data_IF_204180480620
#
_entry.id   IF_204180480620
#
_cell.length_a   1.000
_cell.length_b   1.000
_cell.length_c   1.000
_cell.angle_alpha   90.00
_cell.angle_beta   90.00
_cell.angle_gamma   90.00
#
_symmetry.space_group_name_H-M   'P 1'
#
loop_
_entity.id
_entity.type
_entity.pdbx_description
1 polymer ?
2 polymer ?
3 polymer ?
4 non-polymer ?
5 non-polymer ?
6 non-polymer ?
7 water ?
#
# COMPACT_ATOMS: atom_id res chain seq x y z
N UNK A 1 10.99 -17.37 -6.51
CA UNK A 1 10.52 -16.83 -7.81
C UNK A 1 11.24 -17.50 -8.97
N UNK A 2 10.72 -17.29 -10.18
CA UNK A 2 11.25 -17.93 -11.38
C UNK A 2 12.67 -17.51 -11.72
N UNK A 3 13.14 -16.37 -11.20
CA UNK A 3 14.51 -15.91 -11.46
C UNK A 3 15.46 -16.21 -10.31
N UNK A 4 14.98 -16.84 -9.24
CA UNK A 4 15.81 -17.03 -8.06
C UNK A 4 17.04 -17.87 -8.29
N UNK A 5 17.00 -18.82 -9.22
CA UNK A 5 18.14 -19.68 -9.46
C UNK A 5 19.10 -19.13 -10.49
N UNK A 6 18.83 -17.97 -11.09
CA UNK A 6 19.71 -17.40 -12.11
C UNK A 6 20.69 -16.40 -11.51
N UNK A 7 21.94 -16.46 -11.99
CA UNK A 7 22.96 -15.51 -11.56
C UNK A 7 22.53 -14.08 -11.86
N UNK A 8 22.86 -13.17 -10.93
CA UNK A 8 22.63 -11.76 -11.15
C UNK A 8 23.17 -11.29 -12.50
N UNK A 9 24.41 -11.66 -12.82
CA UNK A 9 25.00 -11.14 -14.06
C UNK A 9 24.27 -11.68 -15.27
N UNK A 10 23.76 -12.91 -15.19
CA UNK A 10 23.02 -13.48 -16.30
C UNK A 10 21.69 -12.79 -16.49
N UNK A 11 21.06 -12.39 -15.38
CA UNK A 11 19.82 -11.62 -15.46
C UNK A 11 20.05 -10.28 -16.14
N UNK A 12 21.13 -9.59 -15.78
CA UNK A 12 21.44 -8.31 -16.42
C UNK A 12 21.74 -8.51 -17.90
N UNK A 13 22.53 -9.53 -18.24
CA UNK A 13 22.84 -9.80 -19.64
C UNK A 13 21.56 -10.08 -20.43
N UNK A 14 20.65 -10.86 -19.84
CA UNK A 14 19.42 -11.20 -20.54
C UNK A 14 18.48 -10.01 -20.64
N UNK A 15 18.49 -9.11 -19.65
CA UNK A 15 17.73 -7.88 -19.78
C UNK A 15 18.19 -7.09 -21.00
N UNK A 16 19.51 -7.03 -21.22
CA UNK A 16 20.04 -6.28 -22.36
C UNK A 16 19.66 -6.95 -23.67
N UNK A 17 19.65 -8.29 -23.71
CA UNK A 17 19.20 -9.01 -24.90
C UNK A 17 17.71 -8.78 -25.14
N UNK A 18 16.91 -8.81 -24.07
CA UNK A 18 15.48 -8.56 -24.21
C UNK A 18 15.23 -7.17 -24.77
N UNK A 19 15.99 -6.18 -24.32
CA UNK A 19 15.86 -4.84 -24.89
C UNK A 19 16.15 -4.84 -26.39
N UNK A 20 17.21 -5.52 -26.82
CA UNK A 20 17.54 -5.58 -28.24
C UNK A 20 16.43 -6.24 -29.04
N UNK A 21 15.73 -7.21 -28.45
CA UNK A 21 14.62 -7.90 -29.08
C UNK A 21 13.28 -7.20 -28.86
N UNK A 22 13.30 -6.07 -28.17
CA UNK A 22 12.08 -5.31 -27.87
C UNK A 22 11.05 -6.14 -27.10
N UNK A 23 11.54 -6.99 -26.21
CA UNK A 23 10.74 -7.86 -25.35
C UNK A 23 10.77 -7.24 -23.95
N UNK A 24 9.98 -6.19 -23.78
CA UNK A 24 10.08 -5.38 -22.57
C UNK A 24 9.50 -6.06 -21.33
N UNK A 25 8.48 -6.91 -21.49
CA UNK A 25 8.01 -7.68 -20.35
C UNK A 25 9.11 -8.60 -19.83
N UNK A 26 9.79 -9.31 -20.74
CA UNK A 26 10.92 -10.14 -20.31
C UNK A 26 11.99 -9.28 -19.67
N UNK A 27 12.31 -8.13 -20.27
CA UNK A 27 13.35 -7.27 -19.75
C UNK A 27 13.02 -6.86 -18.32
N UNK A 28 11.77 -6.50 -18.07
CA UNK A 28 11.37 -6.08 -16.74
C UNK A 28 11.49 -7.23 -15.76
N UNK A 29 11.08 -8.43 -16.17
CA UNK A 29 11.15 -9.59 -15.29
C UNK A 29 12.60 -9.92 -14.93
N UNK A 30 13.51 -9.82 -15.89
CA UNK A 30 14.92 -10.07 -15.61
C UNK A 30 15.47 -9.01 -14.65
N UNK A 31 15.13 -7.74 -14.87
CA UNK A 31 15.62 -6.69 -13.98
C UNK A 31 15.01 -6.83 -12.58
N UNK A 32 13.74 -7.22 -12.49
CA UNK A 32 13.17 -7.48 -11.17
C UNK A 32 13.94 -8.58 -10.45
N UNK A 33 14.28 -9.65 -11.16
CA UNK A 33 15.08 -10.69 -10.55
C UNK A 33 16.44 -10.18 -10.09
N UNK A 34 17.07 -9.32 -10.88
CA UNK A 34 18.35 -8.76 -10.49
C UNK A 34 18.20 -7.92 -9.23
N UNK A 35 17.17 -7.06 -9.15
CA UNK A 35 16.93 -6.28 -7.94
C UNK A 35 16.81 -7.19 -6.72
N UNK A 36 16.13 -8.32 -6.87
CA UNK A 36 15.84 -9.21 -5.76
C UNK A 36 17.08 -9.94 -5.24
N UNK A 37 18.21 -9.83 -5.93
CA UNK A 37 19.46 -10.35 -5.38
C UNK A 37 19.97 -9.52 -4.21
N UNK A 38 19.44 -8.32 -4.03
CA UNK A 38 19.70 -7.55 -2.85
C UNK A 38 20.89 -6.64 -2.91
N UNK A 39 21.57 -6.54 -4.04
CA UNK A 39 22.69 -5.63 -4.22
C UNK A 39 22.17 -4.33 -4.85
N UNK A 40 22.87 -3.23 -4.58
CA UNK A 40 22.48 -1.95 -5.17
C UNK A 40 22.76 -1.93 -6.67
N UNK A 41 21.82 -1.35 -7.43
CA UNK A 41 21.93 -1.23 -8.87
C UNK A 41 22.91 -0.13 -9.23
N UNK A 42 23.72 -0.40 -10.25
CA UNK A 42 24.58 0.63 -10.82
C UNK A 42 23.75 1.63 -11.63
N UNK A 43 24.39 2.72 -12.05
CA UNK A 43 23.72 3.70 -12.88
C UNK A 43 23.13 3.05 -14.13
N UNK A 44 23.93 2.25 -14.83
CA UNK A 44 23.44 1.56 -16.03
C UNK A 44 22.27 0.65 -15.70
N UNK A 45 22.36 -0.09 -14.60
CA UNK A 45 21.31 -1.02 -14.25
C UNK A 45 20.01 -0.31 -13.85
N UNK A 46 20.11 0.84 -13.16
CA UNK A 46 18.93 1.63 -12.87
C UNK A 46 18.20 2.03 -14.14
N UNK A 47 18.96 2.43 -15.16
CA UNK A 47 18.33 2.83 -16.42
C UNK A 47 17.68 1.64 -17.10
N UNK A 48 18.30 0.47 -17.04
CA UNK A 48 17.66 -0.72 -17.60
C UNK A 48 16.33 -1.02 -16.92
N UNK A 49 16.33 -0.99 -15.58
CA UNK A 49 15.08 -1.21 -14.84
C UNK A 49 14.01 -0.23 -15.30
N UNK A 50 14.37 1.05 -15.34
CA UNK A 50 13.41 2.08 -15.72
C UNK A 50 12.89 1.92 -17.14
N UNK A 51 13.78 1.69 -18.11
CA UNK A 51 13.35 1.54 -19.50
C UNK A 51 12.39 0.36 -19.62
N UNK A 52 12.69 -0.73 -18.94
CA UNK A 52 11.88 -1.93 -19.07
C UNK A 52 10.46 -1.65 -18.62
N UNK A 53 10.30 -1.14 -17.39
CA UNK A 53 8.95 -0.92 -16.88
C UNK A 53 8.25 0.24 -17.57
N UNK A 54 9.01 1.27 -18.01
CA UNK A 54 8.39 2.36 -18.76
C UNK A 54 7.68 1.82 -20.00
N UNK A 55 8.31 0.87 -20.68
CA UNK A 55 7.73 0.36 -21.91
C UNK A 55 6.54 -0.54 -21.62
N UNK A 56 6.62 -1.36 -20.56
CA UNK A 56 5.49 -2.19 -20.17
C UNK A 56 4.29 -1.31 -19.81
N UNK A 57 4.48 -0.39 -18.87
CA UNK A 57 3.34 0.40 -18.45
C UNK A 57 2.91 1.36 -19.56
N UNK A 58 3.84 1.76 -20.42
CA UNK A 58 3.48 2.65 -21.51
C UNK A 58 2.48 2.02 -22.45
N UNK A 59 2.67 0.74 -22.77
CA UNK A 59 1.71 0.05 -23.62
C UNK A 59 0.36 -0.07 -22.96
N UNK A 60 0.36 -0.35 -21.65
CA UNK A 60 -0.89 -0.47 -20.89
C UNK A 60 -1.63 0.86 -20.81
N UNK A 61 -0.90 1.94 -20.56
CA UNK A 61 -1.50 3.27 -20.50
C UNK A 61 -2.12 3.65 -21.83
N UNK A 62 -1.41 3.37 -22.92
CA UNK A 62 -1.95 3.72 -24.23
C UNK A 62 -3.22 2.93 -24.51
N UNK A 63 -3.22 1.64 -24.18
CA UNK A 63 -4.41 0.82 -24.38
C UNK A 63 -5.56 1.31 -23.51
N UNK A 64 -5.27 1.62 -22.24
CA UNK A 64 -6.30 2.12 -21.35
C UNK A 64 -6.93 3.40 -21.88
N UNK A 65 -6.11 4.30 -22.42
CA UNK A 65 -6.62 5.55 -23.01
C UNK A 65 -7.56 5.26 -24.18
N UNK A 66 -7.17 4.33 -25.06
CA UNK A 66 -8.04 3.96 -26.18
C UNK A 66 -9.38 3.44 -25.68
N UNK A 67 -9.34 2.51 -24.72
CA UNK A 67 -10.57 1.88 -24.26
C UNK A 67 -11.42 2.85 -23.46
N UNK A 68 -10.79 3.71 -22.65
CA UNK A 68 -11.53 4.70 -21.88
C UNK A 68 -12.25 5.66 -22.83
N UNK A 69 -11.61 6.03 -23.93
CA UNK A 69 -12.25 6.92 -24.90
C UNK A 69 -13.47 6.26 -25.52
N UNK A 70 -13.33 5.00 -25.94
CA UNK A 70 -14.46 4.25 -26.49
C UNK A 70 -15.59 4.17 -25.47
N UNK A 71 -15.25 3.87 -24.22
CA UNK A 71 -16.24 3.76 -23.15
C UNK A 71 -16.97 5.08 -22.95
N UNK A 72 -16.23 6.19 -22.98
CA UNK A 72 -16.87 7.49 -22.78
C UNK A 72 -17.79 7.83 -23.95
N UNK A 73 -17.39 7.50 -25.17
CA UNK A 73 -18.28 7.74 -26.31
C UNK A 73 -19.55 6.91 -26.20
N UNK A 74 -19.43 5.66 -25.73
CA UNK A 74 -20.60 4.81 -25.58
C UNK A 74 -21.54 5.31 -24.48
N UNK A 75 -21.04 6.13 -23.56
CA UNK A 75 -21.87 6.68 -22.49
C UNK A 75 -22.32 8.11 -22.82
N UNK A 83 -24.06 -3.18 -23.90
CA UNK A 83 -23.63 -4.25 -23.01
C UNK A 83 -22.41 -3.86 -22.19
N UNK A 84 -22.01 -4.76 -21.30
CA UNK A 84 -20.93 -4.44 -20.35
C UNK A 84 -19.52 -4.62 -20.90
N UNK A 85 -19.37 -4.99 -22.17
CA UNK A 85 -18.07 -5.50 -22.65
C UNK A 85 -16.99 -4.43 -22.64
N UNK A 86 -17.29 -3.21 -23.08
CA UNK A 86 -16.27 -2.17 -23.10
C UNK A 86 -15.76 -1.89 -21.69
N UNK A 87 -16.67 -1.72 -20.73
CA UNK A 87 -16.26 -1.48 -19.36
C UNK A 87 -15.45 -2.65 -18.82
N UNK A 88 -15.91 -3.87 -19.08
CA UNK A 88 -15.21 -5.06 -18.57
C UNK A 88 -13.77 -5.07 -19.07
N UNK A 89 -13.59 -4.83 -20.36
CA UNK A 89 -12.25 -4.93 -20.92
C UNK A 89 -11.38 -3.75 -20.48
N UNK A 90 -11.95 -2.54 -20.38
CA UNK A 90 -11.19 -1.43 -19.83
C UNK A 90 -10.77 -1.74 -18.40
N UNK A 91 -11.67 -2.33 -17.62
CA UNK A 91 -11.34 -2.72 -16.25
C UNK A 91 -10.22 -3.76 -16.24
N UNK A 92 -10.25 -4.73 -17.16
CA UNK A 92 -9.19 -5.74 -17.22
C UNK A 92 -7.84 -5.07 -17.44
N UNK A 93 -7.77 -4.19 -18.43
CA UNK A 93 -6.50 -3.53 -18.72
C UNK A 93 -6.07 -2.66 -17.52
N UNK A 94 -7.03 -1.94 -16.94
CA UNK A 94 -6.75 -1.11 -15.77
C UNK A 94 -6.15 -1.91 -14.64
N UNK A 95 -6.73 -3.09 -14.35
CA UNK A 95 -6.23 -3.92 -13.26
C UNK A 95 -4.80 -4.40 -13.54
N UNK A 96 -4.51 -4.77 -14.78
CA UNK A 96 -3.15 -5.18 -15.13
C UNK A 96 -2.18 -4.01 -14.99
N UNK A 97 -2.58 -2.83 -15.43
CA UNK A 97 -1.75 -1.64 -15.28
C UNK A 97 -1.46 -1.38 -13.80
N UNK A 98 -2.50 -1.45 -12.97
CA UNK A 98 -2.31 -1.21 -11.54
C UNK A 98 -1.39 -2.25 -10.94
N UNK A 99 -1.48 -3.47 -11.43
CA UNK A 99 -0.59 -4.52 -10.93
C UNK A 99 0.87 -4.24 -11.25
N UNK A 100 1.15 -3.74 -12.46
CA UNK A 100 2.52 -3.40 -12.79
C UNK A 100 3.01 -2.25 -11.93
N UNK A 101 2.18 -1.21 -11.77
CA UNK A 101 2.57 -0.10 -10.91
C UNK A 101 2.84 -0.57 -9.49
N UNK A 102 1.99 -1.44 -8.96
CA UNK A 102 2.22 -1.98 -7.62
C UNK A 102 3.52 -2.77 -7.55
N UNK A 103 3.84 -3.53 -8.61
CA UNK A 103 5.11 -4.26 -8.66
C UNK A 103 6.29 -3.31 -8.56
N UNK A 104 6.28 -2.24 -9.35
CA UNK A 104 7.38 -1.29 -9.35
C UNK A 104 7.49 -0.61 -7.99
N UNK A 105 6.36 -0.10 -7.47
CA UNK A 105 6.37 0.55 -6.17
C UNK A 105 6.85 -0.39 -5.08
N UNK A 106 6.49 -1.67 -5.17
CA UNK A 106 6.98 -2.66 -4.23
C UNK A 106 8.49 -2.86 -4.31
N UNK A 107 9.04 -2.92 -5.52
CA UNK A 107 10.48 -3.01 -5.67
C UNK A 107 11.17 -1.80 -5.07
N UNK A 108 10.62 -0.60 -5.33
CA UNK A 108 11.22 0.61 -4.79
C UNK A 108 11.19 0.59 -3.28
N UNK A 109 10.04 0.28 -2.69
CA UNK A 109 9.91 0.34 -1.23
C UNK A 109 10.70 -0.76 -0.55
N UNK A 110 10.65 -1.98 -1.10
CA UNK A 110 11.24 -3.14 -0.42
C UNK A 110 12.74 -3.25 -0.63
N UNK A 111 13.25 -2.78 -1.77
CA UNK A 111 14.65 -3.03 -2.13
C UNK A 111 15.49 -1.80 -2.43
N UNK A 112 14.93 -0.77 -3.04
CA UNK A 112 15.76 0.23 -3.71
C UNK A 112 15.84 1.56 -3.00
N UNK A 113 14.74 2.04 -2.42
CA UNK A 113 14.76 3.32 -1.72
C UNK A 113 15.41 3.14 -0.35
N UNK A 114 16.45 3.93 -0.10
CA UNK A 114 17.16 3.85 1.16
C UNK A 114 17.44 5.26 1.65
N UNK A 115 17.50 5.40 2.98
CA UNK A 115 17.98 6.65 3.58
C UNK A 115 19.43 6.89 3.19
N UNK A 116 20.25 5.85 3.30
CA UNK A 116 21.60 5.90 2.76
C UNK A 116 21.48 6.04 1.25
N UNK A 117 22.60 6.19 0.58
CA UNK A 117 22.56 6.34 -0.84
C UNK A 117 23.21 7.62 -1.31
N UNK A 118 23.81 7.54 -2.47
CA UNK A 118 24.28 8.72 -3.16
C UNK A 118 23.08 9.47 -3.71
N UNK A 119 23.24 10.77 -3.87
CA UNK A 119 22.12 11.60 -4.27
C UNK A 119 21.53 11.11 -5.58
N UNK A 120 22.38 10.70 -6.52
CA UNK A 120 21.91 10.32 -7.85
C UNK A 120 20.89 9.20 -7.73
N UNK A 121 21.21 8.16 -6.97
CA UNK A 121 20.30 7.02 -6.86
C UNK A 121 19.07 7.38 -6.05
N UNK A 122 19.24 8.10 -4.95
CA UNK A 122 18.08 8.43 -4.12
C UNK A 122 17.07 9.27 -4.91
N UNK A 123 17.55 10.24 -5.67
CA UNK A 123 16.66 11.07 -6.48
C UNK A 123 16.02 10.24 -7.59
N UNK A 124 16.81 9.38 -8.23
CA UNK A 124 16.30 8.56 -9.33
C UNK A 124 15.10 7.73 -8.85
N UNK A 125 15.26 7.07 -7.69
CA UNK A 125 14.21 6.16 -7.23
C UNK A 125 13.00 6.91 -6.69
N UNK A 126 13.21 8.03 -5.99
CA UNK A 126 12.08 8.83 -5.53
C UNK A 126 11.29 9.43 -6.70
N UNK A 127 11.99 9.90 -7.74
CA UNK A 127 11.29 10.31 -8.95
C UNK A 127 10.46 9.16 -9.52
N UNK A 128 11.05 7.98 -9.59
CA UNK A 128 10.32 6.83 -10.12
C UNK A 128 9.08 6.55 -9.29
N UNK A 129 9.19 6.65 -7.97
CA UNK A 129 8.03 6.43 -7.12
C UNK A 129 6.95 7.44 -7.45
N UNK A 130 7.33 8.71 -7.59
CA UNK A 130 6.38 9.73 -8.01
C UNK A 130 5.71 9.38 -9.33
N UNK A 131 6.50 8.94 -10.30
CA UNK A 131 5.97 8.60 -11.61
C UNK A 131 4.93 7.47 -11.52
N UNK A 132 5.23 6.41 -10.77
CA UNK A 132 4.33 5.27 -10.76
C UNK A 132 3.07 5.55 -9.94
N UNK A 133 3.15 6.38 -8.88
CA UNK A 133 1.93 6.87 -8.26
C UNK A 133 1.14 7.76 -9.23
N UNK A 134 1.85 8.56 -10.03
CA UNK A 134 1.16 9.37 -11.03
C UNK A 134 0.40 8.49 -12.03
N UNK A 135 1.00 7.38 -12.46
CA UNK A 135 0.28 6.49 -13.39
C UNK A 135 -0.95 5.89 -12.73
N UNK A 136 -0.84 5.53 -11.44
CA UNK A 136 -2.02 5.08 -10.69
C UNK A 136 -3.06 6.19 -10.62
N UNK A 137 -2.63 7.43 -10.43
CA UNK A 137 -3.57 8.54 -10.35
C UNK A 137 -4.32 8.77 -11.64
N UNK A 138 -3.69 8.48 -12.79
CA UNK A 138 -4.36 8.66 -14.07
C UNK A 138 -5.63 7.83 -14.19
N UNK A 139 -5.68 6.68 -13.54
CA UNK A 139 -6.81 5.76 -13.64
C UNK A 139 -7.68 5.75 -12.40
N UNK A 140 -7.31 6.49 -11.36
CA UNK A 140 -8.05 6.49 -10.10
C UNK A 140 -9.18 7.52 -10.13
N UNK A 141 -10.16 7.31 -9.26
CA UNK A 141 -11.28 8.22 -9.11
C UNK A 141 -11.48 8.56 -7.65
N UNK A 142 -12.13 9.69 -7.40
CA UNK A 142 -12.66 10.00 -6.08
C UNK A 142 -11.61 10.17 -5.00
N UNK A 143 -11.94 9.71 -3.79
CA UNK A 143 -11.08 9.91 -2.62
C UNK A 143 -9.80 9.10 -2.75
N UNK A 144 -9.89 7.88 -3.28
CA UNK A 144 -8.69 7.09 -3.52
C UNK A 144 -7.71 7.86 -4.40
N UNK A 145 -8.23 8.60 -5.38
CA UNK A 145 -7.38 9.44 -6.21
C UNK A 145 -6.64 10.46 -5.35
N UNK A 146 -7.33 11.08 -4.38
CA UNK A 146 -6.68 12.11 -3.57
C UNK A 146 -5.46 11.56 -2.86
N UNK A 147 -5.59 10.37 -2.25
CA UNK A 147 -4.48 9.79 -1.52
C UNK A 147 -3.32 9.42 -2.44
N UNK A 148 -3.64 8.92 -3.63
CA UNK A 148 -2.62 8.56 -4.59
C UNK A 148 -1.89 9.80 -5.06
N UNK A 149 -2.63 10.87 -5.31
CA UNK A 149 -2.03 12.13 -5.73
C UNK A 149 -1.07 12.62 -4.66
N UNK A 150 -1.47 12.54 -3.39
CA UNK A 150 -0.56 13.04 -2.37
C UNK A 150 0.68 12.16 -2.23
N UNK A 151 0.55 10.84 -2.45
CA UNK A 151 1.73 9.98 -2.45
C UNK A 151 2.70 10.37 -3.56
N UNK A 152 2.19 10.62 -4.76
CA UNK A 152 3.05 11.08 -5.85
C UNK A 152 3.72 12.39 -5.48
N UNK A 153 2.93 13.35 -4.99
CA UNK A 153 3.48 14.64 -4.61
C UNK A 153 4.59 14.49 -3.59
N UNK A 154 4.37 13.68 -2.55
CA UNK A 154 5.34 13.53 -1.48
C UNK A 154 6.67 12.96 -2.01
N UNK A 155 6.59 11.99 -2.91
CA UNK A 155 7.80 11.38 -3.45
C UNK A 155 8.55 12.37 -4.33
N UNK A 156 7.85 13.04 -5.23
CA UNK A 156 8.47 14.06 -6.06
C UNK A 156 9.10 15.16 -5.20
N UNK A 157 8.38 15.60 -4.15
CA UNK A 157 8.90 16.70 -3.33
C UNK A 157 10.17 16.29 -2.61
N UNK A 158 10.23 15.06 -2.07
CA UNK A 158 11.45 14.63 -1.42
C UNK A 158 12.61 14.57 -2.41
N UNK A 159 12.34 14.06 -3.61
CA UNK A 159 13.36 14.02 -4.65
C UNK A 159 13.82 15.43 -5.04
N UNK A 160 12.89 16.37 -5.10
CA UNK A 160 13.24 17.75 -5.42
C UNK A 160 14.15 18.34 -4.36
N UNK A 161 13.82 18.11 -3.09
CA UNK A 161 14.60 18.70 -2.01
C UNK A 161 16.04 18.18 -2.04
N UNK A 162 16.21 16.88 -2.26
CA UNK A 162 17.54 16.31 -2.35
C UNK A 162 18.26 16.87 -3.56
N UNK A 163 17.57 16.91 -4.71
CA UNK A 163 18.24 17.33 -5.95
C UNK A 163 18.74 18.76 -5.86
N UNK A 164 17.98 19.63 -5.20
CA UNK A 164 18.40 21.03 -5.11
C UNK A 164 19.58 21.19 -4.17
N UNK A 165 19.71 20.33 -3.16
CA UNK A 165 20.82 20.43 -2.22
C UNK A 165 22.09 19.76 -2.74
N UNK A 166 21.95 18.65 -3.48
CA UNK A 166 23.07 17.78 -3.73
C UNK A 166 23.50 17.69 -5.18
N UNK A 167 22.77 18.30 -6.12
CA UNK A 167 23.07 18.11 -7.53
C UNK A 167 23.02 19.45 -8.26
N UNK A 168 23.92 19.68 -9.22
CA UNK A 168 23.93 20.96 -9.94
C UNK A 168 22.65 21.14 -10.74
N UNK A 169 22.28 22.38 -11.05
CA UNK A 169 21.03 22.63 -11.76
C UNK A 169 20.96 22.06 -13.16
N UNK A 170 22.09 21.66 -13.75
CA UNK A 170 22.12 21.03 -15.06
C UNK A 170 22.10 19.49 -14.99
N UNK A 171 22.11 18.91 -13.81
CA UNK A 171 22.19 17.47 -13.73
C UNK A 171 20.99 16.85 -14.46
N UNK A 172 21.21 15.91 -15.40
CA UNK A 172 20.06 15.40 -16.17
C UNK A 172 19.00 14.71 -15.33
N UNK A 173 19.37 14.03 -14.25
CA UNK A 173 18.37 13.40 -13.39
C UNK A 173 17.51 14.46 -12.71
N UNK A 174 18.16 15.50 -12.17
CA UNK A 174 17.43 16.64 -11.60
C UNK A 174 16.49 17.28 -12.64
N UNK A 175 16.98 17.47 -13.86
CA UNK A 175 16.15 18.09 -14.88
C UNK A 175 14.95 17.23 -15.22
N UNK A 176 15.15 15.92 -15.36
CA UNK A 176 14.04 15.03 -15.69
C UNK A 176 13.02 14.94 -14.58
N UNK A 177 13.49 14.99 -13.33
CA UNK A 177 12.59 15.07 -12.19
C UNK A 177 11.72 16.32 -12.26
N UNK A 178 12.34 17.47 -12.50
CA UNK A 178 11.56 18.71 -12.58
C UNK A 178 10.56 18.66 -13.71
N UNK A 179 10.96 18.10 -14.85
CA UNK A 179 10.03 17.95 -15.97
C UNK A 179 8.81 17.15 -15.55
N UNK A 180 9.02 15.99 -14.94
CA UNK A 180 7.90 15.13 -14.58
C UNK A 180 7.07 15.71 -13.44
N UNK A 181 7.71 16.35 -12.46
CA UNK A 181 6.94 16.98 -11.38
C UNK A 181 6.08 18.11 -11.93
N UNK A 182 6.62 18.86 -12.88
CA UNK A 182 5.81 19.92 -13.48
C UNK A 182 4.65 19.32 -14.28
N UNK A 183 4.86 18.19 -14.96
CA UNK A 183 3.75 17.50 -15.63
C UNK A 183 2.70 17.05 -14.61
N UNK A 184 3.15 16.51 -13.48
CA UNK A 184 2.24 16.18 -12.38
C UNK A 184 1.39 17.39 -11.98
N UNK A 185 2.03 18.54 -11.77
CA UNK A 185 1.27 19.72 -11.37
C UNK A 185 0.22 20.07 -12.41
N UNK A 186 0.60 19.99 -13.69
CA UNK A 186 -0.29 20.44 -14.77
C UNK A 186 -1.43 19.45 -15.00
N UNK A 187 -1.09 18.17 -15.11
CA UNK A 187 -2.02 17.14 -15.59
C UNK A 187 -2.78 16.43 -14.49
N UNK A 188 -2.22 16.36 -13.28
CA UNK A 188 -2.80 15.57 -12.19
C UNK A 188 -3.33 16.46 -11.07
N UNK A 189 -2.54 17.42 -10.63
CA UNK A 189 -2.83 18.19 -9.42
C UNK A 189 -3.61 19.48 -9.69
N UNK A 190 -4.01 19.74 -10.93
CA UNK A 190 -4.82 20.93 -11.24
C UNK A 190 -4.10 22.21 -10.81
N UNK A 191 -2.79 22.27 -11.05
CA UNK A 191 -1.95 23.39 -10.62
C UNK A 191 -1.09 23.87 -11.78
N UNK A 192 -1.72 24.35 -12.86
CA UNK A 192 -0.92 24.76 -14.02
C UNK A 192 0.03 25.91 -13.74
N UNK A 193 -0.33 26.84 -12.86
CA UNK A 193 0.61 27.93 -12.55
C UNK A 193 1.87 27.40 -11.88
N UNK A 194 1.73 26.44 -10.96
CA UNK A 194 2.90 25.84 -10.35
C UNK A 194 3.72 25.08 -11.38
N UNK A 195 3.03 24.37 -12.28
CA UNK A 195 3.72 23.64 -13.34
C UNK A 195 4.58 24.58 -14.17
N UNK A 196 3.99 25.68 -14.62
CA UNK A 196 4.69 26.66 -15.45
C UNK A 196 5.86 27.29 -14.70
N UNK A 197 5.63 27.68 -13.43
CA UNK A 197 6.71 28.29 -12.66
C UNK A 197 7.87 27.31 -12.48
N UNK A 198 7.58 26.05 -12.18
CA UNK A 198 8.65 25.07 -11.99
C UNK A 198 9.43 24.86 -13.28
N UNK A 199 8.73 24.72 -14.40
CA UNK A 199 9.43 24.50 -15.66
C UNK A 199 10.31 25.69 -16.00
N UNK A 200 9.79 26.90 -15.80
CA UNK A 200 10.53 28.13 -16.10
C UNK A 200 11.78 28.26 -15.25
N UNK A 201 11.64 28.18 -13.93
CA UNK A 201 12.80 28.37 -13.09
C UNK A 201 13.82 27.27 -13.31
N UNK A 202 13.36 26.05 -13.56
CA UNK A 202 14.30 24.96 -13.81
C UNK A 202 15.08 25.22 -15.09
N UNK A 203 14.38 25.59 -16.15
CA UNK A 203 15.04 25.88 -17.41
C UNK A 203 16.06 27.01 -17.24
N UNK A 204 15.64 28.10 -16.61
CA UNK A 204 16.50 29.28 -16.49
C UNK A 204 17.73 29.00 -15.64
N UNK A 205 17.58 28.22 -14.57
CA UNK A 205 18.71 27.92 -13.71
C UNK A 205 19.69 26.95 -14.36
N UNK A 206 19.19 26.07 -15.22
CA UNK A 206 20.08 25.21 -16.00
C UNK A 206 20.81 26.01 -17.08
N UNK A 207 20.08 26.85 -17.82
CA UNK A 207 20.68 27.72 -18.82
C UNK A 207 21.92 28.40 -18.27
N UNK A 208 21.77 29.04 -17.11
CA UNK A 208 22.85 29.82 -16.51
C UNK A 208 24.08 29.00 -16.17
N UNK A 209 23.95 27.68 -16.02
CA UNK A 209 25.09 26.86 -15.63
C UNK A 209 25.64 26.02 -16.77
N UNK A 210 25.09 26.14 -17.99
CA UNK A 210 25.58 25.35 -19.11
C UNK A 210 27.04 25.62 -19.40
N UNK A 211 27.52 26.83 -19.10
CA UNK A 211 28.89 27.20 -19.44
C UNK A 211 29.91 26.35 -18.71
N UNK A 212 29.49 25.63 -17.65
CA UNK A 212 30.40 24.79 -16.90
C UNK A 212 30.58 23.40 -17.49
N UNK A 213 29.84 23.06 -18.54
CA UNK A 213 29.74 21.68 -19.00
C UNK A 213 30.56 21.40 -20.25
N UNK A 214 31.05 20.16 -20.33
CA UNK A 214 31.70 19.63 -21.50
C UNK A 214 30.71 19.53 -22.65
N UNK A 215 31.23 19.23 -23.84
CA UNK A 215 30.36 19.08 -24.99
C UNK A 215 29.32 17.99 -24.77
N UNK A 216 29.73 16.84 -24.24
CA UNK A 216 28.82 15.72 -24.10
C UNK A 216 27.80 15.97 -22.99
N UNK A 217 28.23 16.49 -21.84
CA UNK A 217 27.30 16.83 -20.77
C UNK A 217 26.35 17.93 -21.21
N UNK A 218 26.86 18.89 -21.98
CA UNK A 218 25.99 19.94 -22.53
C UNK A 218 24.86 19.33 -23.34
N UNK A 219 25.16 18.35 -24.19
CA UNK A 219 24.11 17.70 -24.98
C UNK A 219 23.11 16.97 -24.09
N UNK A 220 23.58 16.24 -23.08
CA UNK A 220 22.70 15.53 -22.18
C UNK A 220 21.75 16.49 -21.47
N UNK A 221 22.27 17.59 -20.96
CA UNK A 221 21.43 18.54 -20.23
C UNK A 221 20.52 19.29 -21.16
N UNK A 222 21.03 19.75 -22.30
CA UNK A 222 20.20 20.59 -23.16
C UNK A 222 19.06 19.81 -23.79
N UNK A 223 19.22 18.51 -24.01
CA UNK A 223 18.11 17.75 -24.56
C UNK A 223 16.92 17.76 -23.61
N UNK A 224 17.17 17.61 -22.30
CA UNK A 224 16.07 17.65 -21.33
C UNK A 224 15.56 19.09 -21.17
N UNK A 225 16.46 20.07 -21.17
CA UNK A 225 16.01 21.46 -21.17
C UNK A 225 15.05 21.74 -22.32
N UNK A 226 15.34 21.17 -23.49
CA UNK A 226 14.47 21.37 -24.65
C UNK A 226 13.09 20.79 -24.42
N UNK A 227 13.00 19.65 -23.74
CA UNK A 227 11.69 19.11 -23.36
C UNK A 227 10.95 20.05 -22.41
N UNK A 228 11.67 20.65 -21.44
CA UNK A 228 11.02 21.62 -20.55
C UNK A 228 10.48 22.78 -21.35
N UNK A 229 11.25 23.28 -22.30
CA UNK A 229 10.81 24.39 -23.13
C UNK A 229 9.60 24.02 -23.96
N UNK A 230 9.58 22.78 -24.49
CA UNK A 230 8.44 22.36 -25.30
C UNK A 230 7.17 22.40 -24.47
N UNK A 231 7.24 21.94 -23.21
CA UNK A 231 6.06 21.97 -22.37
C UNK A 231 5.69 23.40 -22.02
N UNK A 232 6.67 24.24 -21.71
CA UNK A 232 6.36 25.65 -21.44
C UNK A 232 5.66 26.30 -22.61
N UNK A 233 6.14 26.04 -23.83
CA UNK A 233 5.56 26.62 -25.04
C UNK A 233 4.16 26.10 -25.29
N UNK A 234 3.95 24.83 -24.97
CA UNK A 234 2.62 24.24 -25.09
C UNK A 234 1.65 24.91 -24.12
N UNK A 235 2.10 25.14 -22.90
CA UNK A 235 1.24 25.58 -21.81
C UNK A 235 1.01 27.10 -21.81
N UNK A 236 1.82 27.86 -22.53
CA UNK A 236 1.76 29.32 -22.49
C UNK A 236 1.87 29.90 -23.88
N UNK B 2 -2.29 14.13 -23.24
CA UNK B 2 -1.65 14.82 -22.12
C UNK B 2 -0.32 15.48 -22.52
N UNK B 3 0.17 16.35 -21.65
CA UNK B 3 1.50 16.91 -21.79
C UNK B 3 2.53 15.78 -21.78
N UNK B 4 3.56 15.82 -22.65
CA UNK B 4 4.58 14.78 -22.59
C UNK B 4 5.51 14.79 -21.35
N UNK B 6 9.05 12.77 -19.40
CA UNK B 6 10.40 12.37 -19.83
C UNK B 6 10.30 11.06 -20.63
N UNK B 7 10.87 11.03 -21.84
CA UNK B 7 10.76 9.83 -22.68
C UNK B 7 11.79 8.75 -22.38
N UNK B 8 11.97 8.47 -21.10
CA UNK B 8 13.03 7.61 -20.66
C UNK B 8 13.23 7.88 -19.19
N UNK C 1 -18.71 10.38 1.28
CA UNK C 1 -19.26 9.20 2.00
C UNK C 1 -20.77 9.31 2.11
N UNK C 2 -21.45 8.20 1.84
CA UNK C 2 -22.91 8.20 1.82
C UNK C 2 -23.50 8.58 3.16
N UNK C 3 -22.73 8.43 4.24
CA UNK C 3 -23.21 8.76 5.57
C UNK C 3 -22.84 10.17 6.00
N UNK C 4 -22.21 10.95 5.12
CA UNK C 4 -21.71 12.25 5.49
C UNK C 4 -22.78 13.22 5.94
N UNK C 5 -24.02 13.03 5.51
CA UNK C 5 -25.07 13.97 5.88
C UNK C 5 -25.81 13.59 7.16
N UNK C 6 -25.50 12.45 7.76
CA UNK C 6 -26.20 11.98 8.94
C UNK C 6 -25.40 12.32 10.20
N UNK C 7 -26.12 12.80 11.22
CA UNK C 7 -25.52 13.08 12.52
C UNK C 7 -24.78 11.86 13.06
N UNK C 8 -23.66 12.13 13.73
CA UNK C 8 -22.93 11.04 14.39
C UNK C 8 -23.82 10.23 15.32
N UNK C 9 -24.60 10.89 16.18
CA UNK C 9 -25.39 10.16 17.16
C UNK C 9 -26.44 9.31 16.48
N UNK C 10 -26.99 9.79 15.37
CA UNK C 10 -27.95 9.01 14.59
C UNK C 10 -27.30 7.79 13.98
N UNK C 11 -26.06 7.91 13.50
CA UNK C 11 -25.35 6.77 12.95
C UNK C 11 -25.11 5.70 14.01
N UNK C 12 -24.71 6.11 15.21
CA UNK C 12 -24.52 5.15 16.31
C UNK C 12 -25.83 4.46 16.67
N UNK C 13 -26.91 5.23 16.76
CA UNK C 13 -28.23 4.67 17.04
C UNK C 13 -28.63 3.65 15.98
N UNK C 14 -28.39 3.98 14.70
CA UNK C 14 -28.77 3.06 13.62
C UNK C 14 -27.84 1.85 13.55
N UNK C 15 -26.57 2.01 13.91
CA UNK C 15 -25.70 0.84 14.03
C UNK C 15 -26.26 -0.17 15.02
N UNK C 16 -26.77 0.32 16.15
CA UNK C 16 -27.33 -0.57 17.16
C UNK C 16 -28.63 -1.23 16.68
N UNK C 17 -29.45 -0.47 15.95
CA UNK C 17 -30.66 -1.05 15.34
C UNK C 17 -30.28 -2.13 14.33
N UNK C 18 -29.28 -1.84 13.49
CA UNK C 18 -28.85 -2.80 12.49
C UNK C 18 -28.37 -4.09 13.16
N UNK C 19 -27.65 -3.96 14.27
CA UNK C 19 -27.21 -5.15 15.00
C UNK C 19 -28.41 -5.97 15.48
N UNK C 20 -29.41 -5.31 16.05
CA UNK C 20 -30.61 -6.02 16.50
C UNK C 20 -31.30 -6.75 15.34
N UNK C 21 -31.29 -6.14 14.15
CA UNK C 21 -31.89 -6.74 12.97
C UNK C 21 -30.96 -7.68 12.23
N UNK C 22 -29.76 -7.92 12.76
CA UNK C 22 -28.77 -8.81 12.14
C UNK C 22 -28.43 -8.34 10.72
N UNK C 23 -28.37 -7.02 10.54
CA UNK C 23 -28.05 -6.39 9.27
C UNK C 23 -26.63 -5.86 9.39
N UNK C 24 -25.65 -6.77 9.28
CA UNK C 24 -24.29 -6.40 9.65
C UNK C 24 -23.62 -5.53 8.60
N UNK C 25 -23.97 -5.67 7.32
CA UNK C 25 -23.42 -4.75 6.34
C UNK C 25 -23.88 -3.33 6.63
N UNK C 26 -25.17 -3.15 6.93
CA UNK C 26 -25.68 -1.84 7.35
C UNK C 26 -24.96 -1.35 8.60
N UNK C 27 -24.79 -2.24 9.58
CA UNK C 27 -24.15 -1.86 10.82
C UNK C 27 -22.74 -1.33 10.55
N UNK C 28 -22.00 -2.02 9.68
CA UNK C 28 -20.65 -1.59 9.36
C UNK C 28 -20.66 -0.26 8.65
N UNK C 29 -21.60 -0.06 7.71
CA UNK C 29 -21.65 1.20 6.98
C UNK C 29 -21.96 2.36 7.91
N UNK C 30 -22.86 2.15 8.88
CA UNK C 30 -23.17 3.18 9.85
C UNK C 30 -21.97 3.49 10.74
N UNK C 31 -21.25 2.45 11.16
CA UNK C 31 -20.06 2.69 11.99
C UNK C 31 -18.94 3.34 11.20
N UNK C 32 -18.77 2.98 9.93
CA UNK C 32 -17.82 3.69 9.09
C UNK C 32 -18.15 5.17 9.02
N UNK C 33 -19.44 5.49 8.83
CA UNK C 33 -19.83 6.88 8.79
C UNK C 33 -19.54 7.58 10.11
N UNK C 34 -19.78 6.91 11.23
CA UNK C 34 -19.47 7.49 12.52
C UNK C 34 -17.98 7.75 12.68
N UNK C 35 -17.14 6.79 12.29
CA UNK C 35 -15.69 6.99 12.38
C UNK C 35 -15.26 8.20 11.55
N UNK C 36 -15.83 8.34 10.36
CA UNK C 36 -15.44 9.39 9.43
C UNK C 36 -15.88 10.78 9.88
N UNK C 37 -16.66 10.89 10.98
CA UNK C 37 -16.91 12.19 11.57
C UNK C 37 -15.65 12.79 12.19
N UNK C 38 -14.63 11.96 12.47
CA UNK C 38 -13.34 12.46 12.92
C UNK C 38 -13.15 12.47 14.41
N UNK C 39 -14.16 12.12 15.19
CA UNK C 39 -14.00 12.07 16.65
C UNK C 39 -13.53 10.69 17.11
N UNK C 40 -12.94 10.64 18.29
CA UNK C 40 -12.58 9.36 18.89
C UNK C 40 -13.83 8.55 19.18
N UNK C 41 -13.62 7.25 19.33
CA UNK C 41 -14.68 6.32 19.66
C UNK C 41 -14.56 5.95 21.14
N UNK C 42 -15.72 5.80 21.80
CA UNK C 42 -15.75 5.23 23.13
C UNK C 42 -15.49 3.72 23.05
N UNK C 43 -15.30 3.10 24.22
CA UNK C 43 -15.10 1.65 24.24
C UNK C 43 -16.29 0.92 23.62
N UNK C 44 -17.50 1.33 23.95
CA UNK C 44 -18.69 0.70 23.36
C UNK C 44 -18.68 0.85 21.85
N UNK C 45 -18.33 2.06 21.35
CA UNK C 45 -18.33 2.31 19.92
C UNK C 45 -17.26 1.50 19.21
N UNK C 46 -16.06 1.40 19.80
CA UNK C 46 -15.01 0.59 19.18
C UNK C 46 -15.45 -0.87 19.07
N UNK C 47 -16.17 -1.37 20.08
CA UNK C 47 -16.67 -2.73 19.99
C UNK C 47 -17.73 -2.86 18.90
N UNK C 48 -18.60 -1.86 18.76
CA UNK C 48 -19.58 -1.90 17.68
C UNK C 48 -18.90 -1.96 16.33
N UNK C 49 -17.87 -1.14 16.14
CA UNK C 49 -17.11 -1.16 14.88
C UNK C 49 -16.52 -2.54 14.62
N UNK C 50 -15.87 -3.12 15.63
CA UNK C 50 -15.24 -4.42 15.48
C UNK C 50 -16.27 -5.52 15.20
N UNK C 51 -17.39 -5.53 15.93
CA UNK C 51 -18.40 -6.55 15.73
C UNK C 51 -18.95 -6.47 14.31
N UNK C 52 -19.26 -5.26 13.86
CA UNK C 52 -19.87 -5.10 12.55
C UNK C 52 -18.97 -5.66 11.46
N UNK C 53 -17.72 -5.20 11.42
CA UNK C 53 -16.85 -5.64 10.35
C UNK C 53 -16.44 -7.09 10.51
N UNK C 54 -16.32 -7.59 11.74
CA UNK C 54 -15.98 -9.00 11.89
C UNK C 54 -17.08 -9.87 11.29
N UNK C 55 -18.33 -9.50 11.52
CA UNK C 55 -19.42 -10.28 10.96
C UNK C 55 -19.38 -10.26 9.43
N UNK C 56 -19.17 -9.07 8.85
CA UNK C 56 -19.09 -8.95 7.40
C UNK C 56 -17.92 -9.76 6.86
N UNK C 57 -16.70 -9.50 7.35
CA UNK C 57 -15.54 -10.21 6.82
C UNK C 57 -15.61 -11.70 7.14
N UNK C 58 -16.17 -12.05 8.30
CA UNK C 58 -16.27 -13.46 8.65
C UNK C 58 -17.13 -14.23 7.67
N UNK C 59 -18.22 -13.62 7.20
CA UNK C 59 -19.05 -14.28 6.20
C UNK C 59 -18.31 -14.45 4.88
N UNK C 60 -17.56 -13.43 4.50
CA UNK C 60 -16.78 -13.49 3.26
C UNK C 60 -15.67 -14.53 3.35
N UNK C 61 -14.96 -14.57 4.48
CA UNK C 61 -13.92 -15.58 4.68
C UNK C 61 -14.50 -16.99 4.60
N UNK C 62 -15.65 -17.22 5.24
CA UNK C 62 -16.25 -18.54 5.22
C UNK C 62 -16.63 -18.93 3.80
N UNK C 63 -17.19 -17.98 3.05
CA UNK C 63 -17.57 -18.26 1.67
C UNK C 63 -16.33 -18.52 0.81
N UNK C 64 -15.28 -17.72 1.01
CA UNK C 64 -14.03 -17.92 0.30
C UNK C 64 -13.47 -19.32 0.56
N UNK C 65 -13.52 -19.76 1.82
CA UNK C 65 -13.01 -21.09 2.16
C UNK C 65 -13.83 -22.20 1.48
N UNK C 66 -15.16 -22.04 1.42
CA UNK C 66 -16.00 -23.02 0.74
C UNK C 66 -15.58 -23.13 -0.72
N UNK C 67 -15.47 -21.98 -1.38
CA UNK C 67 -15.16 -21.96 -2.80
C UNK C 67 -13.75 -22.46 -3.06
N UNK C 68 -12.80 -22.08 -2.20
CA UNK C 68 -11.43 -22.55 -2.36
C UNK C 68 -11.36 -24.08 -2.23
N UNK C 69 -12.16 -24.65 -1.33
CA UNK C 69 -12.16 -26.11 -1.18
C UNK C 69 -12.74 -26.78 -2.43
N UNK C 70 -13.79 -26.21 -3.01
CA UNK C 70 -14.34 -26.75 -4.25
C UNK C 70 -13.33 -26.61 -5.36
N UNK C 71 -12.62 -25.47 -5.40
CA UNK C 71 -11.64 -25.23 -6.46
C UNK C 71 -10.50 -26.23 -6.38
N UNK C 72 -10.01 -26.49 -5.16
CA UNK C 72 -8.91 -27.43 -5.02
C UNK C 72 -9.35 -28.85 -5.37
N UNK C 73 -10.59 -29.22 -5.02
CA UNK C 73 -11.08 -30.54 -5.41
C UNK C 73 -11.09 -30.70 -6.93
N UNK C 74 -11.52 -29.66 -7.64
CA UNK C 74 -11.58 -29.72 -9.10
C UNK C 74 -10.19 -29.98 -9.70
N UNK C 83 -14.20 -26.16 -15.94
CA UNK C 83 -14.17 -24.81 -16.48
C UNK C 83 -13.64 -23.77 -15.52
N UNK C 84 -13.65 -22.51 -15.94
CA UNK C 84 -13.08 -21.43 -15.11
C UNK C 84 -14.02 -20.89 -14.04
N UNK C 85 -15.25 -21.39 -13.95
CA UNK C 85 -16.28 -20.70 -13.17
C UNK C 85 -15.96 -20.71 -11.68
N UNK C 86 -15.46 -21.82 -11.13
CA UNK C 86 -15.17 -21.87 -9.69
C UNK C 86 -14.10 -20.85 -9.35
N UNK C 87 -13.02 -20.82 -10.13
CA UNK C 87 -11.99 -19.83 -9.91
C UNK C 87 -12.54 -18.42 -10.03
N UNK C 88 -13.34 -18.16 -11.07
CA UNK C 88 -13.87 -16.82 -11.26
C UNK C 88 -14.69 -16.38 -10.07
N UNK C 89 -15.55 -17.26 -9.57
CA UNK C 89 -16.41 -16.86 -8.47
C UNK C 89 -15.62 -16.74 -7.16
N UNK C 90 -14.65 -17.63 -6.95
CA UNK C 90 -13.74 -17.46 -5.82
C UNK C 90 -13.05 -16.11 -5.89
N UNK C 91 -12.59 -15.72 -7.08
CA UNK C 91 -11.92 -14.43 -7.26
C UNK C 91 -12.88 -13.27 -6.98
N UNK C 92 -14.15 -13.42 -7.35
CA UNK C 92 -15.13 -12.37 -7.07
C UNK C 92 -15.30 -12.16 -5.57
N UNK C 93 -15.48 -13.24 -4.82
CA UNK C 93 -15.62 -13.15 -3.38
C UNK C 93 -14.33 -12.59 -2.79
N UNK C 94 -13.19 -13.06 -3.30
CA UNK C 94 -11.89 -12.60 -2.81
C UNK C 94 -11.74 -11.10 -2.96
N UNK C 95 -12.12 -10.56 -4.12
CA UNK C 95 -12.03 -9.12 -4.37
C UNK C 95 -12.92 -8.35 -3.41
N UNK C 96 -14.12 -8.87 -3.13
CA UNK C 96 -15.01 -8.19 -2.19
C UNK C 96 -14.43 -8.21 -0.77
N UNK C 97 -13.87 -9.35 -0.36
CA UNK C 97 -13.22 -9.45 0.93
C UNK C 97 -12.05 -8.46 1.03
N UNK C 98 -11.22 -8.39 -0.01
CA UNK C 98 -10.12 -7.44 0.00
C UNK C 98 -10.63 -6.01 0.12
N UNK C 99 -11.74 -5.71 -0.54
CA UNK C 99 -12.35 -4.39 -0.44
C UNK C 99 -12.73 -4.04 0.99
N UNK C 100 -13.37 -4.98 1.70
CA UNK C 100 -13.76 -4.73 3.08
C UNK C 100 -12.53 -4.55 3.96
N UNK C 101 -11.51 -5.39 3.78
CA UNK C 101 -10.31 -5.24 4.59
C UNK C 101 -9.64 -3.90 4.32
N UNK C 102 -9.57 -3.50 3.05
CA UNK C 102 -8.98 -2.21 2.72
C UNK C 102 -9.77 -1.07 3.36
N UNK C 103 -11.10 -1.21 3.42
CA UNK C 103 -11.93 -0.18 4.06
C UNK C 103 -11.60 -0.07 5.54
N UNK C 104 -11.53 -1.21 6.24
CA UNK C 104 -11.22 -1.20 7.67
C UNK C 104 -9.84 -0.63 7.91
N UNK C 105 -8.85 -1.09 7.15
CA UNK C 105 -7.50 -0.59 7.32
C UNK C 105 -7.43 0.90 7.05
N UNK C 106 -8.25 1.38 6.12
CA UNK C 106 -8.28 2.81 5.85
C UNK C 106 -8.81 3.63 7.01
N UNK C 107 -9.84 3.11 7.70
CA UNK C 107 -10.35 3.78 8.90
C UNK C 107 -9.29 3.80 10.00
N UNK C 108 -8.58 2.70 10.19
CA UNK C 108 -7.56 2.63 11.23
C UNK C 108 -6.42 3.59 10.93
N UNK C 109 -5.99 3.68 9.67
CA UNK C 109 -4.91 4.57 9.27
C UNK C 109 -5.36 6.03 9.18
N UNK C 110 -6.64 6.29 8.98
CA UNK C 110 -7.16 7.64 8.74
C UNK C 110 -8.45 7.81 9.54
N UNK C 111 -8.35 8.03 10.86
CA UNK C 111 -7.13 8.26 11.63
C UNK C 111 -7.26 7.67 13.02
N UNK C 112 -7.90 6.51 13.14
CA UNK C 112 -8.22 5.99 14.47
C UNK C 112 -6.97 5.73 15.31
N UNK C 113 -5.95 5.12 14.71
CA UNK C 113 -4.77 4.76 15.50
C UNK C 113 -4.10 6.00 16.06
N UNK C 114 -3.83 6.99 15.20
CA UNK C 114 -3.07 8.14 15.65
C UNK C 114 -3.85 9.01 16.62
N UNK C 115 -5.18 8.97 16.58
CA UNK C 115 -6.00 9.78 17.46
C UNK C 115 -6.41 9.06 18.74
N UNK C 116 -6.09 7.77 18.87
CA UNK C 116 -6.47 7.05 20.07
C UNK C 116 -5.85 7.70 21.29
N UNK C 117 -6.68 7.99 22.29
CA UNK C 117 -6.31 8.81 23.42
C UNK C 117 -5.76 8.07 24.62
N UNK C 118 -5.75 6.74 24.58
CA UNK C 118 -5.24 5.93 25.68
C UNK C 118 -4.62 4.66 25.12
N UNK C 119 -3.88 3.97 25.98
CA UNK C 119 -3.13 2.79 25.54
C UNK C 119 -4.07 1.65 25.15
N UNK C 120 -5.15 1.44 25.90
CA UNK C 120 -6.10 0.39 25.59
C UNK C 120 -6.64 0.55 24.18
N UNK C 121 -7.07 1.76 23.83
CA UNK C 121 -7.64 1.96 22.51
C UNK C 121 -6.57 1.84 21.42
N UNK C 122 -5.37 2.35 21.66
CA UNK C 122 -4.33 2.23 20.65
C UNK C 122 -3.99 0.77 20.39
N UNK C 123 -3.86 -0.03 21.44
CA UNK C 123 -3.61 -1.46 21.27
C UNK C 123 -4.77 -2.12 20.56
N UNK C 124 -6.01 -1.76 20.94
CA UNK C 124 -7.18 -2.33 20.28
C UNK C 124 -7.11 -2.11 18.77
N UNK C 125 -6.79 -0.89 18.35
CA UNK C 125 -6.78 -0.56 16.92
C UNK C 125 -5.58 -1.16 16.21
N UNK C 126 -4.41 -1.19 16.85
CA UNK C 126 -3.25 -1.79 16.18
C UNK C 126 -3.42 -3.30 16.04
N UNK C 127 -4.00 -3.95 17.06
CA UNK C 127 -4.38 -5.36 16.92
C UNK C 127 -5.32 -5.54 15.74
N UNK C 128 -6.36 -4.69 15.64
CA UNK C 128 -7.29 -4.76 14.51
C UNK C 128 -6.55 -4.63 13.19
N UNK C 129 -5.58 -3.73 13.11
CA UNK C 129 -4.80 -3.55 11.90
C UNK C 129 -4.04 -4.83 11.55
N UNK C 130 -3.41 -5.44 12.54
CA UNK C 130 -2.78 -6.73 12.30
C UNK C 130 -3.77 -7.77 11.81
N UNK C 131 -4.95 -7.84 12.45
CA UNK C 131 -5.97 -8.82 12.06
C UNK C 131 -6.40 -8.64 10.61
N UNK C 132 -6.70 -7.41 10.20
CA UNK C 132 -7.20 -7.20 8.84
C UNK C 132 -6.11 -7.39 7.78
N UNK C 133 -4.86 -7.05 8.07
CA UNK C 133 -3.78 -7.49 7.19
C UNK C 133 -3.68 -9.01 7.16
N UNK C 134 -3.88 -9.66 8.31
CA UNK C 134 -3.87 -11.11 8.34
C UNK C 134 -4.96 -11.70 7.44
N UNK C 135 -6.16 -11.12 7.47
CA UNK C 135 -7.22 -11.63 6.60
C UNK C 135 -6.84 -11.43 5.13
N UNK C 136 -6.19 -10.32 4.81
CA UNK C 136 -5.68 -10.14 3.46
C UNK C 136 -4.64 -11.20 3.11
N UNK C 137 -3.76 -11.52 4.05
CA UNK C 137 -2.70 -12.47 3.78
C UNK C 137 -3.25 -13.86 3.48
N UNK C 138 -4.42 -14.21 4.05
CA UNK C 138 -5.01 -15.52 3.84
C UNK C 138 -5.32 -15.74 2.37
N UNK C 139 -5.63 -14.68 1.64
CA UNK C 139 -6.03 -14.79 0.23
C UNK C 139 -4.99 -14.21 -0.73
N UNK C 140 -3.90 -13.65 -0.22
CA UNK C 140 -2.92 -13.02 -1.08
C UNK C 140 -1.94 -14.06 -1.62
N UNK C 141 -1.22 -13.67 -2.68
CA UNK C 141 -0.18 -14.52 -3.24
C UNK C 141 1.07 -13.68 -3.52
N UNK C 142 2.20 -14.38 -3.65
CA UNK C 142 3.40 -13.80 -4.22
C UNK C 142 3.95 -12.63 -3.44
N UNK C 143 4.46 -11.64 -4.17
CA UNK C 143 5.10 -10.48 -3.54
C UNK C 143 4.12 -9.66 -2.71
N UNK C 144 2.87 -9.55 -3.18
CA UNK C 144 1.85 -8.84 -2.41
C UNK C 144 1.65 -9.50 -1.05
N UNK C 145 1.58 -10.82 -1.03
CA UNK C 145 1.45 -11.54 0.25
C UNK C 145 2.63 -11.21 1.16
N UNK C 146 3.85 -11.16 0.63
CA UNK C 146 5.00 -10.89 1.48
C UNK C 146 4.91 -9.50 2.10
N UNK C 147 4.50 -8.50 1.32
CA UNK C 147 4.33 -7.16 1.86
C UNK C 147 3.25 -7.13 2.93
N UNK C 148 2.14 -7.83 2.68
CA UNK C 148 1.03 -7.84 3.63
C UNK C 148 1.46 -8.48 4.94
N UNK C 149 2.24 -9.57 4.85
CA UNK C 149 2.72 -10.25 6.05
C UNK C 149 3.60 -9.31 6.87
N UNK C 150 4.48 -8.55 6.20
CA UNK C 150 5.33 -7.62 6.94
C UNK C 150 4.50 -6.51 7.58
N UNK C 151 3.46 -6.05 6.90
CA UNK C 151 2.57 -5.03 7.48
C UNK C 151 1.83 -5.56 8.70
N UNK C 152 1.33 -6.79 8.63
CA UNK C 152 0.63 -7.38 9.77
C UNK C 152 1.57 -7.48 10.95
N UNK C 153 2.77 -8.01 10.73
CA UNK C 153 3.73 -8.19 11.82
C UNK C 153 4.06 -6.86 12.48
N UNK C 154 4.25 -5.81 11.67
CA UNK C 154 4.65 -4.52 12.25
C UNK C 154 3.52 -3.92 13.09
N UNK C 155 2.27 -4.08 12.66
CA UNK C 155 1.15 -3.59 13.46
C UNK C 155 1.02 -4.38 14.76
N UNK C 156 1.08 -5.71 14.66
CA UNK C 156 0.99 -6.53 15.87
C UNK C 156 2.15 -6.21 16.82
N UNK C 157 3.36 -6.04 16.28
CA UNK C 157 4.51 -5.81 17.15
C UNK C 157 4.40 -4.46 17.86
N UNK C 158 3.89 -3.43 17.18
CA UNK C 158 3.72 -2.16 17.87
C UNK C 158 2.69 -2.28 18.99
N UNK C 159 1.60 -3.00 18.73
CA UNK C 159 0.61 -3.26 19.76
C UNK C 159 1.24 -3.99 20.94
N UNK C 160 2.08 -4.98 20.66
CA UNK C 160 2.73 -5.72 21.73
C UNK C 160 3.60 -4.81 22.57
N UNK C 161 4.39 -3.94 21.92
CA UNK C 161 5.27 -3.05 22.67
C UNK C 161 4.48 -2.17 23.64
N UNK C 162 3.35 -1.63 23.17
CA UNK C 162 2.53 -0.78 24.01
C UNK C 162 1.89 -1.57 25.15
N UNK C 163 1.36 -2.75 24.84
CA UNK C 163 0.67 -3.52 25.87
C UNK C 163 1.63 -3.96 26.97
N UNK C 164 2.88 -4.29 26.62
CA UNK C 164 3.83 -4.69 27.63
C UNK C 164 4.20 -3.55 28.55
N UNK C 165 4.22 -2.32 28.03
CA UNK C 165 4.55 -1.18 28.86
C UNK C 165 3.36 -0.68 29.68
N UNK C 166 2.14 -0.75 29.14
CA UNK C 166 1.01 -0.01 29.69
C UNK C 166 -0.09 -0.88 30.30
N UNK C 167 -0.08 -2.17 30.07
CA UNK C 167 -1.18 -3.01 30.53
C UNK C 167 -0.65 -4.16 31.37
N UNK C 168 -1.41 -4.62 32.36
CA UNK C 168 -0.96 -5.79 33.14
C UNK C 168 -1.05 -7.05 32.31
N UNK C 169 -0.25 -8.07 32.64
CA UNK C 169 -0.18 -9.27 31.79
C UNK C 169 -1.48 -10.08 31.74
N UNK C 170 -2.44 -9.83 32.63
CA UNK C 170 -3.72 -10.53 32.59
C UNK C 170 -4.79 -9.75 31.84
N UNK C 171 -4.51 -8.52 31.44
CA UNK C 171 -5.50 -7.70 30.76
C UNK C 171 -6.05 -8.43 29.54
N UNK C 172 -7.37 -8.54 29.40
CA UNK C 172 -7.91 -9.33 28.28
C UNK C 172 -7.55 -8.81 26.89
N UNK C 173 -7.41 -7.50 26.71
CA UNK C 173 -7.04 -6.98 25.39
C UNK C 173 -5.59 -7.38 25.06
N UNK C 174 -4.71 -7.30 26.05
CA UNK C 174 -3.34 -7.75 25.85
C UNK C 174 -3.29 -9.23 25.53
N UNK C 175 -4.04 -10.04 26.29
CA UNK C 175 -4.09 -11.47 26.03
C UNK C 175 -4.63 -11.77 24.63
N UNK C 176 -5.70 -11.09 24.23
CA UNK C 176 -6.27 -11.36 22.92
C UNK C 176 -5.36 -10.97 21.78
N UNK C 177 -4.63 -9.86 21.95
CA UNK C 177 -3.59 -9.49 21.00
C UNK C 177 -2.55 -10.58 20.87
N UNK C 178 -2.03 -11.08 22.00
CA UNK C 178 -1.01 -12.12 21.95
C UNK C 178 -1.56 -13.37 21.29
N UNK C 179 -2.82 -13.71 21.56
CA UNK C 179 -3.44 -14.86 20.92
C UNK C 179 -3.41 -14.70 19.41
N UNK C 180 -3.91 -13.55 18.92
CA UNK C 180 -4.02 -13.37 17.48
C UNK C 180 -2.65 -13.23 16.82
N UNK C 181 -1.69 -12.57 17.48
CA UNK C 181 -0.35 -12.48 16.92
C UNK C 181 0.30 -13.86 16.83
N UNK C 182 0.08 -14.71 17.83
CA UNK C 182 0.64 -16.05 17.78
C UNK C 182 -0.01 -16.88 16.66
N UNK C 183 -1.31 -16.71 16.44
CA UNK C 183 -1.97 -17.34 15.28
C UNK C 183 -1.34 -16.85 13.99
N UNK C 184 -1.09 -15.53 13.88
CA UNK C 184 -0.40 -15.01 12.73
C UNK C 184 0.93 -15.71 12.51
N UNK C 185 1.74 -15.84 13.56
CA UNK C 185 3.04 -16.47 13.38
C UNK C 185 2.89 -17.89 12.83
N UNK C 186 1.94 -18.64 13.35
CA UNK C 186 1.83 -20.05 13.01
C UNK C 186 1.18 -20.25 11.66
N UNK C 187 0.05 -19.60 11.42
CA UNK C 187 -0.78 -19.87 10.24
C UNK C 187 -0.34 -19.08 9.02
N UNK C 188 0.23 -17.91 9.21
CA UNK C 188 0.52 -16.99 8.11
C UNK C 188 2.01 -16.89 7.82
N UNK C 189 2.80 -16.63 8.84
CA UNK C 189 4.22 -16.34 8.68
C UNK C 189 5.09 -17.59 8.72
N UNK C 190 4.48 -18.78 8.80
CA UNK C 190 5.23 -20.05 8.88
C UNK C 190 6.36 -20.00 9.91
N UNK C 191 6.05 -19.45 11.08
CA UNK C 191 7.01 -19.31 12.18
C UNK C 191 6.42 -19.98 13.42
N UNK C 192 6.34 -21.31 13.42
CA UNK C 192 5.76 -21.98 14.60
C UNK C 192 6.56 -21.74 15.87
N UNK C 193 7.88 -21.61 15.76
CA UNK C 193 8.69 -21.36 16.96
C UNK C 193 8.29 -20.04 17.62
N UNK C 194 8.10 -18.99 16.82
CA UNK C 194 7.68 -17.71 17.36
C UNK C 194 6.27 -17.79 17.93
N UNK C 195 5.38 -18.54 17.26
CA UNK C 195 4.02 -18.68 17.75
C UNK C 195 4.00 -19.32 19.12
N UNK C 196 4.74 -20.42 19.27
CA UNK C 196 4.78 -21.17 20.52
C UNK C 196 5.41 -20.32 21.61
N UNK C 197 6.54 -19.67 21.31
CA UNK C 197 7.22 -18.86 22.31
C UNK C 197 6.31 -17.75 22.82
N UNK C 198 5.63 -17.06 21.89
CA UNK C 198 4.74 -15.97 22.28
C UNK C 198 3.58 -16.48 23.13
N UNK C 199 2.92 -17.55 22.68
CA UNK C 199 1.78 -18.06 23.45
C UNK C 199 2.22 -18.52 24.84
N UNK C 200 3.36 -19.20 24.92
CA UNK C 200 3.84 -19.72 26.20
C UNK C 200 4.19 -18.58 27.15
N UNK C 201 4.97 -17.62 26.69
CA UNK C 201 5.35 -16.49 27.54
C UNK C 201 4.11 -15.76 28.03
N UNK C 202 3.14 -15.55 27.14
CA UNK C 202 1.91 -14.86 27.52
C UNK C 202 1.17 -15.66 28.57
N UNK C 203 1.07 -16.97 28.38
CA UNK C 203 0.36 -17.84 29.32
C UNK C 203 1.01 -17.77 30.71
N UNK C 204 2.33 -17.90 30.77
CA UNK C 204 3.02 -17.93 32.06
C UNK C 204 2.93 -16.59 32.78
N UNK C 205 3.10 -15.49 32.05
CA UNK C 205 3.09 -14.18 32.68
C UNK C 205 1.70 -13.83 33.19
N UNK C 206 0.65 -14.30 32.52
CA UNK C 206 -0.70 -14.12 33.06
C UNK C 206 -0.93 -15.01 34.28
N UNK C 207 -0.50 -16.25 34.20
CA UNK C 207 -0.72 -17.17 35.32
C UNK C 207 -0.17 -16.61 36.63
N UNK C 208 0.99 -15.95 36.56
CA UNK C 208 1.62 -15.39 37.76
C UNK C 208 0.69 -14.44 38.52
N UNK C 209 -0.22 -13.75 37.82
CA UNK C 209 -1.03 -12.72 38.45
C UNK C 209 -2.48 -13.11 38.66
N UNK C 210 -2.87 -14.34 38.30
CA UNK C 210 -4.29 -14.71 38.42
C UNK C 210 -4.81 -14.53 39.84
N UNK C 211 -3.97 -14.76 40.85
CA UNK C 211 -4.41 -14.70 42.24
C UNK C 211 -4.77 -13.28 42.68
N UNK C 212 -4.38 -12.25 41.94
CA UNK C 212 -4.68 -10.88 42.30
C UNK C 212 -6.03 -10.42 41.74
N UNK C 213 -6.68 -11.22 40.92
CA UNK C 213 -7.86 -10.79 40.18
C UNK C 213 -9.14 -11.08 40.93
N UNK C 214 -10.16 -10.27 40.65
CA UNK C 214 -11.50 -10.56 41.09
C UNK C 214 -12.02 -11.81 40.39
N UNK C 215 -13.19 -12.28 40.83
CA UNK C 215 -13.79 -13.47 40.26
C UNK C 215 -14.06 -13.29 38.76
N UNK C 216 -14.69 -12.16 38.40
CA UNK C 216 -15.00 -11.91 37.00
C UNK C 216 -13.75 -11.76 36.17
N UNK C 217 -12.74 -11.05 36.68
CA UNK C 217 -11.50 -10.88 35.91
C UNK C 217 -10.78 -12.21 35.75
N UNK C 218 -10.77 -13.03 36.80
CA UNK C 218 -10.16 -14.35 36.71
C UNK C 218 -10.81 -15.16 35.59
N UNK C 219 -12.14 -15.11 35.49
CA UNK C 219 -12.84 -15.82 34.42
C UNK C 219 -12.45 -15.27 33.05
N UNK C 220 -12.47 -13.94 32.91
CA UNK C 220 -12.07 -13.32 31.65
C UNK C 220 -10.68 -13.79 31.22
N UNK C 221 -9.71 -13.71 32.14
CA UNK C 221 -8.33 -13.99 31.77
C UNK C 221 -8.10 -15.46 31.50
N UNK C 222 -8.68 -16.34 32.32
CA UNK C 222 -8.46 -17.78 32.11
C UNK C 222 -9.19 -18.26 30.85
N UNK C 223 -10.28 -17.60 30.47
CA UNK C 223 -10.94 -17.94 29.22
C UNK C 223 -9.98 -17.77 28.05
N UNK C 224 -9.30 -16.64 27.99
CA UNK C 224 -8.38 -16.40 26.89
C UNK C 224 -7.11 -17.23 27.05
N UNK C 225 -6.65 -17.47 28.29
CA UNK C 225 -5.53 -18.38 28.49
C UNK C 225 -5.85 -19.76 27.93
N UNK C 226 -7.11 -20.20 28.08
CA UNK C 226 -7.48 -21.50 27.55
C UNK C 226 -7.47 -21.50 26.03
N UNK C 227 -7.81 -20.37 25.40
CA UNK C 227 -7.66 -20.25 23.95
C UNK C 227 -6.20 -20.36 23.53
N UNK C 228 -5.29 -19.74 24.29
CA UNK C 228 -3.85 -19.92 24.04
C UNK C 228 -3.45 -21.36 24.21
N UNK C 229 -3.96 -22.00 25.26
CA UNK C 229 -3.64 -23.40 25.53
C UNK C 229 -4.10 -24.30 24.39
N UNK C 230 -5.32 -24.07 23.88
CA UNK C 230 -5.83 -24.90 22.78
C UNK C 230 -4.89 -24.84 21.60
N UNK C 231 -4.39 -23.65 21.29
CA UNK C 231 -3.48 -23.51 20.17
C UNK C 231 -2.13 -24.16 20.47
N UNK C 232 -1.62 -24.01 21.69
CA UNK C 232 -0.38 -24.69 22.04
C UNK C 232 -0.50 -26.20 21.92
N UNK C 233 -1.65 -26.75 22.29
CA UNK C 233 -1.85 -28.20 22.15
C UNK C 233 -1.85 -28.61 20.68
N UNK C 234 -2.52 -27.85 19.82
CA UNK C 234 -2.49 -28.14 18.39
C UNK C 234 -1.08 -28.06 17.85
N UNK C 235 -0.33 -27.02 18.26
CA UNK C 235 1.02 -26.78 17.75
C UNK C 235 2.05 -27.66 18.44
N UNK C 236 1.67 -28.37 19.50
CA UNK C 236 2.58 -29.22 20.22
C UNK C 236 1.83 -30.51 20.55
N UNK D 1 -5.93 -22.76 12.84
CA UNK D 1 -5.95 -22.41 14.25
C UNK D 1 -6.93 -21.26 14.51
N UNK D 2 -7.77 -21.37 15.55
CA UNK D 2 -8.71 -20.26 15.80
C UNK D 2 -8.12 -19.01 16.49
N UNK D 4 -9.14 -15.00 18.26
CA UNK D 4 -10.05 -14.51 19.29
C UNK D 4 -11.48 -14.42 18.75
N UNK D 5 -12.47 -15.00 19.45
CA UNK D 5 -13.84 -15.05 18.92
C UNK D 5 -14.69 -13.83 19.27
N UNK D 6 -14.20 -12.65 18.88
CA UNK D 6 -14.92 -11.42 19.14
C UNK D 6 -13.93 -10.29 19.24
#
# INVERSE_FOLDING_TARGET
>A
GAMGSMERASLIQKAKLAEQAERYEDMAAFMKGAVEKGEELSCEERNLLSVAYKNVVGGQRAAWRVLSSIEQKSNEEGSEEKGPEVREYREKVETELQGVCDTVLGLLDSHLIKEAGDAESRVFYLKMKGDYYRYLAEVATGDDKKRIIDSARSAYQEAMDISKKEMPPTNPIRLGLALNFSVFHYEIANSPEEAISLAKTTFDEAMADLHTLSEDSYKDSTLIMQLLRDNLTLWT
>B
XRTPXLPG
>C
GAMGSMERASLIQKAKLAEQAERYEDMAAFMKGAVEKGEELSCEERNLLSVAYKNVVGGQRAAWRVLSSIEQKSNEEGSEEKGPEVREYREKVETELQGVCDTVLGLLDSHLIKEAGDAESRVFYLKMKGDYYRYLAEVATGDDKKRIIDSARSAYQEAMDISKKEMPPTNPIRLGLALNFSVFHYEIANSPEEAISLAKTTFDEAMADLHTLSEDSYKDSTLIMQLLRDNLTLWT
>D
TPXLPG
#
